data_IF_383799158205
#
_entry.id   IF_383799158205
#
_cell.length_a   1.000
_cell.length_b   1.000
_cell.length_c   1.000
_cell.angle_alpha   90.00
_cell.angle_beta   90.00
_cell.angle_gamma   90.00
#
_symmetry.space_group_name_H-M   'P 1'
#
loop_
_entity.id
_entity.type
_entity.pdbx_description
1 polymer ?
#
# COMPACT_ATOMS: atom_id res chain seq x y z
N UNK A 1 69.57 14.70 64.20
CA UNK A 1 68.97 13.53 63.18
C UNK A 1 67.57 13.12 63.02
N UNK A 2 67.27 13.51 62.33
CA UNK A 2 65.73 14.11 61.82
C UNK A 2 65.36 12.58 61.15
N UNK A 3 64.43 11.87 61.67
CA UNK A 3 63.36 10.74 60.91
C UNK A 3 62.14 11.36 60.06
N UNK A 4 62.43 11.17 59.14
CA UNK A 4 61.04 11.94 58.38
C UNK A 4 60.26 10.60 58.00
N UNK A 5 59.14 10.72 58.96
CA UNK A 5 58.22 9.58 58.40
C UNK A 5 57.28 9.98 57.59
N UNK A 6 57.40 8.98 56.34
CA UNK A 6 56.50 9.32 54.72
C UNK A 6 55.20 8.09 55.41
N UNK A 7 54.15 8.74 55.29
CA UNK A 7 53.01 7.96 55.59
C UNK A 7 52.47 7.63 53.78
N UNK A 8 52.05 6.31 53.64
CA UNK A 8 51.71 5.91 52.79
C UNK A 8 50.28 5.85 52.34
N UNK A 9 49.68 6.93 52.01
CA UNK A 9 48.46 6.73 51.84
C UNK A 9 47.65 5.62 51.08
N UNK A 10 47.31 4.58 51.41
CA UNK A 10 46.75 3.69 50.95
C UNK A 10 45.27 4.08 50.10
N UNK A 11 45.61 4.18 48.71
CA UNK A 11 44.28 4.27 48.17
C UNK A 11 43.30 3.07 48.40
N UNK A 12 42.37 3.09 49.21
CA UNK A 12 41.23 2.36 48.59
C UNK A 12 41.11 2.22 47.64
N UNK A 13 41.17 1.76 46.69
CA UNK A 13 40.02 1.50 45.57
C UNK A 13 38.69 0.89 45.84
N UNK A 14 37.91 2.28 45.62
CA UNK A 14 36.21 2.02 46.12
C UNK A 14 35.84 0.54 44.76
N UNK A 15 36.04 -0.68 45.04
CA UNK A 15 35.80 -1.47 44.21
C UNK A 15 33.92 -1.25 43.99
N UNK A 16 33.41 -1.05 43.11
CA UNK A 16 31.75 -1.09 42.90
C UNK A 16 31.34 -2.03 43.82
N UNK A 17 30.65 -2.12 44.79
CA UNK A 17 30.06 -2.96 45.86
C UNK A 17 28.53 -3.07 45.33
N UNK A 18 28.14 -4.38 44.38
CA UNK A 18 27.52 -4.68 43.94
C UNK A 18 25.83 -4.50 44.99
N UNK A 19 26.00 -4.58 46.37
CA UNK A 19 25.35 -4.70 47.07
C UNK A 19 24.84 -3.15 47.51
N UNK A 20 25.57 -2.50 47.68
CA UNK A 20 25.53 -1.00 47.94
C UNK A 20 24.76 -0.26 46.72
N UNK A 21 25.31 -0.51 45.52
CA UNK A 21 24.55 -0.43 44.53
C UNK A 21 22.77 -0.59 44.40
N UNK A 22 22.52 -1.72 45.21
CA UNK A 22 21.34 -2.54 44.89
C UNK A 22 20.55 -2.16 46.05
N UNK A 23 21.23 -1.42 47.51
CA UNK A 23 20.72 -0.64 48.67
C UNK A 23 20.45 0.46 48.27
N UNK A 24 21.19 1.45 47.08
CA UNK A 24 20.91 2.49 46.32
C UNK A 24 19.67 2.70 46.03
N UNK A 25 19.35 1.74 44.68
CA UNK A 25 18.56 1.74 43.76
C UNK A 25 16.91 1.42 44.90
N UNK A 26 16.97 0.32 45.71
CA UNK A 26 15.84 0.03 46.84
C UNK A 26 15.45 1.31 47.60
N UNK A 27 16.38 2.28 48.21
CA UNK A 27 16.20 3.43 48.88
C UNK A 27 15.44 4.60 47.82
N UNK A 28 15.90 4.13 47.00
CA UNK A 28 14.86 5.49 45.50
C UNK A 28 13.75 4.55 44.84
N UNK A 29 13.43 3.89 45.36
CA UNK A 29 12.08 3.36 44.74
C UNK A 29 11.12 3.42 44.06
N UNK A 30 10.85 4.62 45.25
CA UNK A 30 9.61 5.93 44.34
C UNK A 30 10.02 6.57 43.30
N UNK A 31 11.41 6.93 43.03
CA UNK A 31 11.48 7.56 41.75
C UNK A 31 11.57 6.69 40.41
N UNK A 32 11.92 5.32 40.77
CA UNK A 32 11.92 3.98 40.12
C UNK A 32 10.57 4.01 39.53
N UNK A 33 9.32 4.10 40.68
CA UNK A 33 8.04 3.30 39.97
C UNK A 33 7.24 4.57 39.84
N UNK A 34 7.53 6.34 39.83
CA UNK A 34 7.09 7.12 39.25
C UNK A 34 7.57 7.30 37.34
N UNK A 35 9.00 7.12 37.07
CA UNK A 35 9.81 6.43 35.99
C UNK A 35 8.49 5.61 34.97
N UNK A 36 8.91 4.27 35.59
CA UNK A 36 7.44 3.18 35.12
C UNK A 36 6.65 3.51 34.80
N UNK A 37 5.53 3.95 35.73
CA UNK A 37 4.54 4.55 35.71
C UNK A 37 4.19 5.71 34.70
N UNK A 38 5.17 6.87 34.50
CA UNK A 38 5.19 7.75 33.58
C UNK A 38 5.84 7.47 32.07
N UNK A 39 6.57 6.15 32.00
CA UNK A 39 7.16 5.87 30.61
C UNK A 39 5.92 4.76 30.24
N UNK A 40 5.31 4.00 31.32
CA UNK A 40 4.11 3.18 30.85
C UNK A 40 3.44 4.20 30.72
N UNK A 41 2.55 4.78 31.11
CA UNK A 41 1.60 6.03 30.08
C UNK A 41 1.84 6.73 29.06
N UNK A 42 2.69 6.93 28.88
CA UNK A 42 3.52 7.54 27.62
C UNK A 42 2.95 6.49 26.59
N UNK A 43 3.84 4.99 26.63
CA UNK A 43 3.71 4.11 26.21
C UNK A 43 2.43 3.25 25.36
N UNK A 44 1.56 3.45 26.69
CA UNK A 44 -0.22 3.48 26.60
C UNK A 44 -0.22 4.08 25.85
N UNK A 45 -0.35 5.00 26.22
CA UNK A 45 -0.75 6.41 25.26
C UNK A 45 -0.87 6.36 23.75
N UNK A 46 0.88 6.06 23.38
CA UNK A 46 1.23 5.79 22.09
C UNK A 46 0.18 4.60 21.03
N UNK A 47 0.67 3.58 22.18
CA UNK A 47 -0.57 2.42 21.82
C UNK A 47 -1.89 2.47 21.37
N UNK A 48 -2.53 2.83 22.19
CA UNK A 48 -4.00 3.66 22.36
C UNK A 48 -4.13 4.59 21.24
N UNK A 49 -3.61 5.41 20.81
CA UNK A 49 -3.42 6.02 19.64
C UNK A 49 -3.03 5.35 18.04
N UNK A 50 -2.07 4.26 18.16
CA UNK A 50 -1.40 3.74 16.28
C UNK A 50 -2.74 3.10 16.58
N UNK A 51 -3.50 3.32 14.83
CA UNK A 51 -3.78 2.63 13.38
C UNK A 51 -3.66 0.87 13.86
N UNK A 52 -4.64 0.54 13.47
CA UNK A 52 -4.83 -1.19 13.11
C UNK A 52 -3.80 -1.50 11.95
N UNK A 53 -3.10 -2.21 12.02
CA UNK A 53 -2.42 -2.48 11.01
C UNK A 53 -2.87 -4.39 10.43
N UNK A 54 -3.17 -4.21 9.30
CA UNK A 54 -3.81 -5.58 8.69
C UNK A 54 -2.78 -6.00 7.57
N UNK A 55 -2.20 -7.69 7.95
CA UNK A 55 -1.67 -8.28 6.69
C UNK A 55 -2.10 -8.96 6.18
N UNK A 56 -2.32 -8.82 4.81
CA UNK A 56 -2.67 -9.81 3.43
C UNK A 56 -1.72 -10.44 2.72
N UNK A 57 -2.32 -11.77 2.24
CA UNK A 57 -1.19 -12.51 1.08
C UNK A 57 -2.10 -13.01 0.01
N UNK A 58 -1.42 -13.13 -1.14
CA UNK A 58 -2.52 -14.02 -2.43
C UNK A 58 -1.08 -14.49 -2.80
N UNK A 59 -1.25 -16.14 -3.19
CA UNK A 59 -0.81 -16.83 -4.15
C UNK A 59 -0.47 -16.74 -5.73
N UNK A 60 0.33 -16.37 -6.36
CA UNK A 60 -0.07 -16.55 -7.88
C UNK A 60 1.04 -17.38 -8.28
N UNK A 61 0.15 -18.01 -9.05
CA UNK A 61 1.28 -19.25 -10.03
C UNK A 61 1.29 -18.46 -11.18
N UNK A 62 3.21 -18.51 -11.43
CA UNK A 62 3.21 -18.30 -13.07
C UNK A 62 3.32 -19.20 -13.67
N UNK A 63 2.26 -19.45 -14.95
CA UNK A 63 2.84 -20.55 -15.82
C UNK A 63 3.67 -19.96 -17.09
N UNK A 64 4.55 -20.48 -17.02
CA UNK A 64 5.18 -20.05 -18.78
C UNK A 64 4.54 -20.56 -19.75
N UNK A 65 4.28 -20.20 -20.85
CA UNK A 65 3.75 -20.52 -21.80
C UNK A 65 4.47 -21.46 -22.63
N UNK A 66 5.68 -21.48 -22.26
CA UNK A 66 6.81 -21.95 -23.53
C UNK A 66 7.43 -23.38 -22.40
N UNK A 67 6.94 -23.57 -21.60
CA UNK A 67 7.18 -25.63 -20.91
C UNK A 67 6.60 -26.44 -21.70
N UNK A 68 6.88 -26.32 -22.73
CA UNK A 68 6.66 -27.69 -23.96
C UNK A 68 6.82 -28.92 -23.09
N UNK A 69 5.17 -29.85 -23.01
CA UNK A 69 5.75 -30.91 -22.15
C UNK A 69 6.82 -31.61 -22.19
N UNK A 70 7.17 -32.09 -21.66
CA UNK A 70 8.16 -33.30 -21.59
C UNK A 70 8.68 -34.04 -22.46
N UNK A 71 9.77 -33.71 -23.42
CA UNK A 71 10.23 -34.50 -24.35
C UNK A 71 11.40 -34.83 -23.45
N UNK A 72 11.65 -36.75 -23.19
CA UNK A 72 12.73 -37.39 -22.49
C UNK A 72 13.35 -37.15 -23.18
N UNK A 73 15.07 -36.37 -23.16
CA UNK A 73 15.97 -36.63 -23.49
C UNK A 73 16.50 -35.20 -23.52
N UNK A 74 17.45 -35.23 -22.41
CA UNK A 74 18.46 -34.02 -22.60
C UNK A 74 18.12 -32.49 -21.83
N UNK A 75 19.01 -31.95 -21.43
CA UNK A 75 19.61 -30.66 -20.96
C UNK A 75 18.66 -29.68 -19.73
N UNK A 76 18.49 -30.08 -18.67
CA UNK A 76 17.94 -30.04 -17.34
C UNK A 76 18.41 -28.32 -16.82
N UNK A 77 19.72 -28.48 -17.44
CA UNK A 77 20.38 -27.15 -17.28
C UNK A 77 19.89 -25.83 -17.24
N UNK A 78 19.17 -25.92 -18.99
CA UNK A 78 18.94 -24.95 -19.62
C UNK A 78 17.66 -24.44 -19.26
N UNK A 79 16.84 -25.47 -19.33
CA UNK A 79 15.39 -25.28 -18.64
C UNK A 79 15.33 -24.53 -17.21
N UNK A 80 16.59 -24.87 -16.27
CA UNK A 80 16.03 -23.63 -15.10
C UNK A 80 16.35 -22.26 -15.31
N UNK A 81 17.69 -22.27 -16.18
CA UNK A 81 18.21 -20.89 -16.26
C UNK A 81 16.75 -19.97 -17.28
N UNK A 82 16.21 -20.78 -17.80
CA UNK A 82 14.96 -19.86 -18.43
C UNK A 82 13.74 -19.52 -17.83
N UNK A 83 13.48 -20.54 -16.69
CA UNK A 83 12.38 -20.56 -15.76
C UNK A 83 13.01 -19.25 -14.69
N UNK A 84 14.03 -19.36 -14.02
CA UNK A 84 14.53 -18.27 -12.93
C UNK A 84 14.56 -16.92 -13.72
N UNK A 85 14.98 -16.94 -15.09
CA UNK A 85 14.61 -15.37 -15.84
C UNK A 85 13.32 -14.76 -15.90
N UNK A 86 12.45 -15.95 -16.59
CA UNK A 86 11.19 -15.30 -16.47
C UNK A 86 10.61 -14.59 -15.18
N UNK A 87 10.49 -15.95 -13.68
CA UNK A 87 10.40 -15.09 -12.56
C UNK A 87 11.11 -14.00 -12.27
N UNK A 88 12.02 -14.10 -12.93
CA UNK A 88 13.06 -12.63 -11.75
C UNK A 88 11.78 -11.26 -12.85
N UNK A 89 12.06 -11.11 -14.12
CA UNK A 89 11.57 -10.74 -15.20
C UNK A 89 9.50 -10.13 -14.51
N UNK A 90 8.72 -11.27 -14.43
CA UNK A 90 7.51 -10.83 -13.49
C UNK A 90 7.33 -10.98 -12.77
N UNK A 91 8.39 -10.94 -11.49
CA UNK A 91 8.61 -10.09 -10.10
C UNK A 91 8.98 -8.80 -10.34
N UNK A 92 9.80 -7.89 -11.48
CA UNK A 92 9.77 -6.36 -11.65
C UNK A 92 8.76 -6.06 -12.28
N UNK A 93 7.75 -7.13 -13.59
CA UNK A 93 6.13 -6.41 -13.69
C UNK A 93 5.70 -6.37 -12.54
N UNK A 94 5.29 -6.87 -11.42
CA UNK A 94 4.70 -6.85 -9.70
C UNK A 94 5.23 -5.74 -9.67
N UNK A 95 6.07 -5.19 -9.36
CA UNK A 95 7.19 -3.89 -8.97
C UNK A 95 6.40 -3.07 -9.42
N UNK A 96 6.42 -2.62 -11.19
CA UNK A 96 6.41 -1.60 -12.01
C UNK A 96 5.06 -0.68 -11.34
N UNK A 97 6.00 0.46 -11.49
CA UNK A 97 4.81 1.67 -10.88
C UNK A 97 3.66 1.82 -11.88
N UNK A 98 3.82 1.72 -13.05
CA UNK A 98 2.30 1.49 -14.71
C UNK A 98 1.75 1.06 -13.72
N UNK A 99 1.75 -0.57 -13.26
CA UNK A 99 0.99 -1.17 -12.92
C UNK A 99 0.36 -1.07 -11.48
N UNK A 100 1.15 -0.52 -10.43
CA UNK A 100 0.55 -0.16 -9.16
C UNK A 100 -0.03 0.68 -9.35
N UNK A 101 0.32 2.23 -10.00
CA UNK A 101 -0.91 2.94 -10.48
C UNK A 101 -1.96 2.93 -11.13
N UNK A 102 -2.66 1.91 -12.01
CA UNK A 102 -3.53 1.22 -12.50
C UNK A 102 -4.08 0.90 -11.13
N UNK A 103 -3.69 -0.09 -10.69
CA UNK A 103 -4.18 -0.75 -9.23
C UNK A 103 -4.92 0.11 -8.05
N UNK A 104 -3.98 1.11 -7.38
CA UNK A 104 -4.77 2.29 -7.08
C UNK A 104 -5.69 3.01 -7.71
N UNK A 105 -5.65 3.40 -8.90
CA UNK A 105 -6.68 4.21 -9.44
C UNK A 105 -8.32 3.39 -9.39
N UNK A 106 -8.38 2.21 -9.60
CA UNK A 106 -9.26 1.01 -10.25
C UNK A 106 -10.08 0.79 -9.16
N UNK A 107 -9.08 0.90 -7.82
CA UNK A 107 -10.00 0.28 -6.11
C UNK A 107 -9.97 1.41 -6.06
N UNK A 108 -9.61 2.84 -6.32
CA UNK A 108 -9.80 4.15 -5.66
C UNK A 108 -9.16 4.67 -3.77
N UNK A 109 -7.71 3.78 -4.34
CA UNK A 109 -7.18 3.70 -3.13
C UNK A 109 -6.70 5.26 -2.12
N UNK A 110 -6.59 5.69 -3.31
CA UNK A 110 -6.24 7.56 -3.09
C UNK A 110 -7.12 8.06 -2.59
N UNK A 111 -8.49 7.65 -1.74
CA UNK A 111 -9.39 7.83 -1.47
C UNK A 111 -9.10 7.18 0.24
N UNK A 112 -9.25 7.90 1.42
CA UNK A 112 -9.66 7.58 2.75
C UNK A 112 -10.76 7.58 3.48
N UNK A 113 -11.63 6.87 4.05
CA UNK A 113 -12.68 7.37 4.88
C UNK A 113 -12.51 7.03 6.05
N UNK A 114 -11.91 7.82 7.09
CA UNK A 114 -11.32 7.99 8.38
C UNK A 114 -12.66 7.97 10.07
N UNK A 115 -12.68 7.01 10.49
CA UNK A 115 -13.98 7.61 11.92
C UNK A 115 -12.80 7.85 13.05
N UNK A 116 -12.83 8.87 14.02
CA UNK A 116 -12.44 8.82 15.29
C UNK A 116 -13.41 7.41 16.41
N UNK A 117 -12.54 6.98 16.85
CA UNK A 117 -13.15 5.54 17.58
C UNK A 117 -12.06 5.64 18.83
N UNK A 118 -12.58 6.66 19.82
CA UNK A 118 -12.14 6.64 21.43
C UNK A 118 -10.61 7.79 20.88
N UNK A 119 -9.72 6.83 20.83
CA UNK A 119 -8.45 7.68 20.55
C UNK A 119 -7.89 6.90 19.33
N UNK A 120 -8.64 6.05 18.69
CA UNK A 120 -7.42 5.72 17.20
C UNK A 120 -8.70 6.10 16.34
N UNK A 121 -8.25 6.42 15.01
CA UNK A 121 -8.40 6.50 13.33
C UNK A 121 -8.94 5.03 12.90
N UNK A 122 -10.07 4.69 12.46
CA UNK A 122 -9.88 3.34 12.00
C UNK A 122 -10.54 3.97 10.52
N UNK A 123 -9.74 3.03 9.67
CA UNK A 123 -10.33 3.44 8.12
C UNK A 123 -11.14 1.97 7.75
N UNK A 124 -11.96 3.08 7.14
CA UNK A 124 -13.62 2.27 6.90
C UNK A 124 -13.45 2.36 5.56
N UNK A 125 -12.61 2.19 4.71
CA UNK A 125 -12.70 2.01 3.09
C UNK A 125 -14.03 1.76 2.53
N UNK A 126 -14.24 1.01 2.13
CA UNK A 126 -15.54 0.43 1.10
C UNK A 126 -16.79 0.27 2.12
N UNK A 127 -16.19 0.20 3.46
CA UNK A 127 -17.49 -0.17 4.30
C UNK A 127 -17.72 1.31 4.80
N UNK A 128 -17.57 2.44 4.21
CA UNK A 128 -17.98 3.74 4.66
C UNK A 128 -19.95 3.67 4.33
N UNK A 129 -20.53 4.13 5.20
CA UNK A 129 -21.58 4.43 5.08
C UNK A 129 -21.69 5.52 3.65
N UNK A 130 -20.83 6.05 3.69
CA UNK A 130 -20.54 7.54 2.16
C UNK A 130 -19.54 7.35 1.52
N UNK A 131 -19.72 7.19 0.09
CA UNK A 131 -19.10 7.45 -0.96
C UNK A 131 -18.84 8.99 -1.49
N UNK A 132 -17.51 9.43 -1.85
CA UNK A 132 -17.31 10.96 -2.46
C UNK A 132 -16.99 10.17 -3.48
N UNK A 133 -17.37 11.00 -4.81
CA UNK A 133 -17.16 11.17 -6.38
C UNK A 133 -16.48 12.43 -6.06
N UNK A 134 -15.35 12.85 -6.56
CA UNK A 134 -14.39 13.67 -7.03
C UNK A 134 -14.81 14.44 -8.77
N UNK A 135 -15.58 15.42 -9.19
CA UNK A 135 -15.78 15.36 -10.72
C UNK A 135 -14.51 15.61 -11.71
N UNK A 136 -14.34 16.52 -11.20
CA UNK A 136 -13.42 17.58 -11.88
C UNK A 136 -11.91 17.36 -10.68
N UNK A 137 -11.01 17.11 -9.88
CA UNK A 137 -10.14 16.69 -9.01
C UNK A 137 -9.39 16.25 -10.17
N UNK A 138 -7.93 16.73 -10.25
CA UNK A 138 -6.64 15.96 -11.30
C UNK A 138 -6.38 14.79 -10.22
N UNK A 139 -6.11 14.00 -10.73
CA UNK A 139 -5.13 13.05 -10.13
C UNK A 139 -4.11 12.99 -8.61
N UNK A 140 -3.47 14.16 -8.89
CA UNK A 140 -2.29 14.31 -7.98
C UNK A 140 -3.33 16.04 -7.18
N UNK A 141 -4.41 15.83 -7.11
CA UNK A 141 -5.06 16.85 -5.82
C UNK A 141 -4.83 16.13 -5.05
N UNK A 142 -4.73 16.72 -3.67
CA UNK A 142 -4.90 16.19 -2.27
C UNK A 142 -6.07 17.13 -1.70
N UNK A 143 -7.32 16.57 -1.25
CA UNK A 143 -8.47 16.75 -0.63
C UNK A 143 -8.37 16.14 0.78
N UNK A 144 -8.67 17.36 2.09
CA UNK A 144 -9.49 16.72 3.28
C UNK A 144 -10.42 17.66 3.78
N UNK A 145 -11.57 16.61 4.37
CA UNK A 145 -12.55 17.49 4.68
C UNK A 145 -13.44 16.38 5.64
N UNK A 146 -14.54 16.94 6.34
CA UNK A 146 -14.88 16.16 7.47
C UNK A 146 -16.73 15.87 6.79
N UNK A 147 -17.15 14.73 6.43
CA UNK A 147 -18.49 14.73 6.44
C UNK A 147 -19.43 13.86 7.38
N UNK A 148 -20.73 14.61 8.08
CA UNK A 148 -20.92 14.09 9.16
C UNK A 148 -22.51 14.21 8.37
N UNK A 149 -23.20 12.65 8.66
CA UNK A 149 -24.25 12.87 8.03
C UNK A 149 -25.83 13.28 9.43
N UNK A 150 -26.66 13.94 8.38
CA UNK A 150 -27.69 14.39 9.39
C UNK A 150 -28.97 13.95 9.38
N UNK A 151 -29.14 12.94 8.29
CA UNK A 151 -30.51 12.61 8.11
C UNK A 151 -30.54 11.94 6.95
N UNK A 152 -31.22 10.51 6.40
CA UNK A 152 -30.80 9.87 4.51
C UNK A 152 -30.96 10.86 3.62
N UNK A 153 -30.96 12.16 3.88
CA UNK A 153 -30.66 13.02 2.28
C UNK A 153 -29.70 14.03 2.81
N UNK A 154 -29.58 14.22 3.80
CA UNK A 154 -28.31 15.58 4.37
C UNK A 154 -27.45 15.24 5.38
N UNK A 155 -26.01 15.95 4.32
CA UNK A 155 -24.68 16.15 5.05
C UNK A 155 -24.39 17.05 5.50
N UNK A 156 -23.64 17.44 6.78
CA UNK A 156 -23.02 18.52 6.54
C UNK A 156 -21.84 18.51 6.11
N UNK A 157 -20.47 19.16 5.38
CA UNK A 157 -19.47 19.54 5.23
C UNK A 157 -18.70 20.48 5.78
N UNK A 158 -17.47 19.81 6.85
CA UNK A 158 -16.82 20.94 7.43
C UNK A 158 -15.40 20.67 7.24
N UNK A 159 -14.50 21.49 7.72
CA UNK A 159 -13.23 21.31 8.05
C UNK A 159 -12.50 21.33 6.48
N UNK A 160 -12.51 21.59 5.91
CA UNK A 160 -11.88 22.15 4.29
C UNK A 160 -10.44 22.99 4.41
N UNK A 161 -9.53 22.21 4.23
CA UNK A 161 -8.00 22.38 4.33
C UNK A 161 -7.50 23.19 2.84
N UNK A 162 -7.37 24.33 3.56
CA UNK A 162 -7.09 25.95 2.96
C UNK A 162 -8.61 26.98 3.15
N UNK A 163 -9.64 26.86 3.47
CA UNK A 163 -9.93 28.14 4.27
C UNK A 163 -10.34 27.90 5.55
N UNK A 164 -9.76 28.97 6.07
CA UNK A 164 -9.97 30.14 7.21
C UNK A 164 -10.82 29.93 7.74
N UNK A 165 -12.12 29.60 7.13
CA UNK A 165 -13.65 29.77 7.49
C UNK A 165 -14.46 27.84 8.14
N UNK A 166 -14.51 28.29 9.47
CA UNK A 166 -15.30 27.02 9.80
C UNK A 166 -16.28 26.99 9.30
N UNK A 167 -16.81 27.05 7.62
CA UNK A 167 -17.74 26.72 7.55
C UNK A 167 -18.39 25.41 7.48
N UNK A 168 -19.79 25.25 7.78
CA UNK A 168 -20.17 24.04 7.83
C UNK A 168 -21.13 24.40 6.69
N UNK A 169 -21.02 23.57 5.41
CA UNK A 169 -22.00 23.33 4.34
C UNK A 169 -22.68 22.44 4.72
N UNK A 170 -24.67 22.50 4.52
CA UNK A 170 -25.23 21.81 4.47
C UNK A 170 -25.86 21.44 2.98
N UNK A 171 -25.67 19.80 2.60
CA UNK A 171 -25.62 19.38 1.47
C UNK A 171 -26.95 18.62 1.01
N UNK A 172 -27.51 18.67 0.26
CA UNK A 172 -28.02 17.15 0.19
C UNK A 172 -27.44 15.98 -0.45
N UNK A 173 -27.28 14.33 0.03
CA UNK A 173 -27.06 13.25 -0.73
C UNK A 173 -27.81 13.32 -2.23
N UNK A 174 -26.52 13.15 -3.31
CA UNK A 174 -26.77 12.88 -4.62
C UNK A 174 -26.17 14.10 -5.81
N UNK A 175 -26.41 14.78 -4.73
CA UNK A 175 -26.12 16.73 -5.47
C UNK A 175 -24.97 17.06 -5.83
N UNK A 176 -24.52 17.50 -6.44
CA UNK A 176 -23.15 18.50 -7.03
C UNK A 176 -22.98 19.37 -6.00
N UNK A 177 -21.78 19.48 -5.65
CA UNK A 177 -21.31 20.54 -4.57
C UNK A 177 -20.17 21.26 -5.12
N UNK A 178 -20.25 22.59 -4.70
CA UNK A 178 -19.13 23.25 -5.19
C UNK A 178 -18.21 23.32 -4.03
N UNK A 179 -16.86 23.02 -3.71
CA UNK A 179 -16.22 23.01 -2.51
C UNK A 179 -14.96 23.71 -3.03
N UNK A 180 -15.08 25.04 -3.40
CA UNK A 180 -13.72 26.15 -3.76
C UNK A 180 -13.95 25.87 -5.17
N UNK A 181 -12.56 25.39 -5.92
CA UNK A 181 -12.25 25.41 -6.97
C UNK A 181 -13.12 24.01 -7.62
N UNK A 182 -13.74 22.92 -6.67
CA UNK A 182 -14.00 21.69 -6.79
C UNK A 182 -15.20 21.19 -6.88
N UNK A 183 -15.90 20.22 -7.58
CA UNK A 183 -16.80 19.76 -7.65
C UNK A 183 -17.43 18.31 -7.10
N UNK A 184 -18.05 18.00 -5.84
CA UNK A 184 -17.94 16.63 -5.39
C UNK A 184 -19.55 16.44 -5.63
N UNK A 185 -19.72 15.16 -5.63
CA UNK A 185 -20.88 14.31 -4.93
C UNK A 185 -20.70 13.28 -4.10
N UNK A 186 -21.49 13.30 -2.85
CA UNK A 186 -21.44 12.84 -1.66
C UNK A 186 -22.89 11.45 -2.20
N UNK A 187 -22.37 10.40 -1.99
CA UNK A 187 -23.84 9.45 -1.93
C UNK A 187 -23.62 8.62 -0.51
N UNK A 188 -24.94 7.92 -0.33
CA UNK A 188 -25.20 7.15 0.54
C UNK A 188 -24.36 5.60 -0.06
N UNK A 189 -24.08 4.90 0.79
CA UNK A 189 -23.40 3.43 0.62
C UNK A 189 -24.80 2.58 1.42
N UNK A 190 -24.56 1.55 0.84
CA UNK A 190 -25.18 -0.04 1.79
C UNK A 190 -25.15 -0.10 3.31
N UNK A 191 -24.02 0.41 3.38
CA UNK A 191 -23.49 0.55 4.49
C UNK A 191 -24.38 1.79 5.37
N UNK A 192 -24.64 2.45 4.80
CA UNK A 192 -25.46 3.88 5.70
C UNK A 192 -26.68 3.19 6.53
N UNK A 193 -26.62 3.66 7.71
CA UNK A 193 -28.00 3.10 8.70
C UNK A 193 -27.75 4.48 10.07
N UNK A 194 -28.39 4.54 10.23
CA UNK A 194 -29.24 5.71 11.68
C UNK A 194 -27.92 5.45 12.86
N UNK A 195 -27.13 4.87 13.27
CA UNK A 195 -26.30 4.49 13.70
C UNK A 195 -25.18 5.37 13.27
N UNK A 196 -24.96 6.18 12.22
CA UNK A 196 -23.62 6.52 11.39
C UNK A 196 -24.41 8.42 11.86
N UNK A 197 -25.48 8.47 12.00
CA UNK A 197 -26.17 10.03 11.93
C UNK A 197 -25.28 10.69 13.11
N UNK A 198 -24.50 11.89 12.60
CA UNK A 198 -24.24 12.88 13.67
C UNK A 198 -22.13 12.06 13.84
N UNK A 199 -22.19 11.45 13.45
CA UNK A 199 -20.97 10.86 13.29
C UNK A 199 -19.94 11.54 12.24
N UNK A 200 -18.91 12.20 12.51
CA UNK A 200 -17.69 12.87 11.69
C UNK A 200 -17.00 11.96 11.07
N UNK A 201 -17.31 11.96 9.86
CA UNK A 201 -16.22 11.13 8.58
C UNK A 201 -15.08 11.63 8.33
N UNK A 202 -14.13 11.06 8.31
CA UNK A 202 -13.26 12.48 7.91
C UNK A 202 -12.87 11.62 6.38
N UNK A 203 -12.69 12.25 5.37
CA UNK A 203 -13.00 12.44 3.80
C UNK A 203 -11.41 12.47 3.33
N UNK A 204 -10.48 11.55 3.34
CA UNK A 204 -8.98 12.28 2.53
C UNK A 204 -8.90 11.68 1.04
N UNK A 205 -8.55 12.65 -0.10
CA UNK A 205 -8.01 11.95 -1.53
C UNK A 205 -6.77 12.58 -1.36
N UNK A 206 -5.70 11.49 -1.70
CA UNK A 206 -3.94 11.46 -1.49
C UNK A 206 -4.07 12.19 -3.13
N UNK A 207 -2.46 12.89 -4.00
CA UNK A 207 -1.93 12.54 -4.88
C UNK A 207 -1.67 10.94 -5.29
N UNK A 208 -2.43 10.36 -6.46
CA UNK A 208 -2.21 9.49 -6.71
C UNK A 208 -0.50 9.10 -7.04
N UNK A 209 -0.04 9.64 -7.46
CA UNK A 209 1.21 9.02 -7.64
C UNK A 209 2.07 8.65 -6.19
N UNK A 210 1.61 9.83 -4.84
CA UNK A 210 1.83 9.72 -3.50
C UNK A 210 1.65 8.36 -3.00
N UNK A 211 -0.08 8.28 -3.27
CA UNK A 211 -0.26 6.53 -2.75
C UNK A 211 0.23 5.12 -3.62
N UNK A 212 0.47 5.75 -5.00
CA UNK A 212 0.93 4.80 -5.94
C UNK A 212 2.38 3.69 -5.21
N UNK A 213 3.47 5.51 -4.34
CA UNK A 213 4.64 4.84 -4.16
C UNK A 213 4.87 4.21 -2.92
N UNK A 214 3.38 5.11 -1.92
CA UNK A 214 3.56 3.48 -0.94
C UNK A 214 3.02 2.34 -0.98
N UNK A 215 2.36 1.92 -1.81
CA UNK A 215 1.67 0.60 -1.96
C UNK A 215 3.21 -0.34 -2.80
N UNK A 216 3.53 0.72 -3.94
CA UNK A 216 4.75 0.12 -4.30
C UNK A 216 6.44 -0.29 -2.98
N UNK A 217 5.97 0.43 -2.34
CA UNK A 217 6.89 0.36 -1.18
C UNK A 217 6.82 -0.63 -0.01
N UNK A 218 5.26 -1.01 0.01
CA UNK A 218 4.34 -2.00 0.78
C UNK A 218 4.49 -3.05 0.33
N UNK A 219 4.86 -3.28 -0.75
CA UNK A 219 4.12 -4.69 -1.17
C UNK A 219 5.45 -5.38 -1.04
N UNK A 220 5.41 -6.63 -0.37
CA UNK A 220 6.06 -7.70 -0.19
C UNK A 220 5.75 -8.66 -1.33
N UNK A 221 6.68 -8.87 -2.11
CA UNK A 221 7.01 -10.32 -2.95
C UNK A 221 8.20 -11.35 -2.56
N UNK A 222 7.45 -12.48 -2.37
CA UNK A 222 8.17 -14.16 -1.77
C UNK A 222 8.26 -14.74 -2.99
N UNK A 223 9.13 -15.74 -3.74
CA UNK A 223 9.47 -16.88 -4.63
C UNK A 223 9.34 -17.69 -3.21
N UNK A 224 8.44 -18.72 -2.72
CA UNK A 224 8.60 -19.71 -2.00
C UNK A 224 9.35 -20.70 -1.83
N UNK A 225 10.22 -21.05 -2.97
CA UNK A 225 11.40 -22.14 -3.39
C UNK A 225 11.89 -21.41 -4.87
N UNK A 226 13.23 -21.39 -4.61
CA UNK A 226 14.31 -21.09 -5.37
C UNK A 226 13.52 -21.65 -6.97
N UNK A 227 13.21 -22.46 -7.01
CA UNK A 227 13.05 -23.50 -8.61
C UNK A 227 11.15 -23.21 -8.73
N UNK A 228 10.24 -22.78 -7.82
CA UNK A 228 8.79 -22.81 -7.60
C UNK A 228 8.75 -21.70 -9.30
N UNK A 229 7.56 -21.65 -9.66
CA UNK A 229 6.68 -20.54 -10.66
C UNK A 229 5.86 -19.73 -9.14
N UNK A 230 6.03 -20.60 -8.11
CA UNK A 230 4.84 -19.69 -7.26
C UNK A 230 5.63 -18.15 -6.24
N UNK A 231 4.10 -17.29 -6.25
CA UNK A 231 4.74 -15.96 -5.84
C UNK A 231 3.89 -15.74 -4.65
N UNK A 232 4.31 -15.18 -3.69
CA UNK A 232 3.44 -15.16 -2.97
C UNK A 232 3.58 -13.13 -2.49
N UNK A 233 2.59 -13.02 -3.20
CA UNK A 233 2.47 -11.39 -2.38
C UNK A 233 1.86 -10.85 -1.49
N UNK A 234 2.41 -10.22 -0.51
CA UNK A 234 1.86 -9.74 0.62
C UNK A 234 1.88 -8.02 0.80
N UNK A 235 0.63 -7.71 1.79
CA UNK A 235 0.52 -6.08 1.71
C UNK A 235 -0.09 -5.74 3.68
N UNK A 236 0.20 -4.71 3.99
CA UNK A 236 0.18 -4.12 5.15
C UNK A 236 -0.69 -3.08 4.94
N UNK A 237 -1.89 -2.98 5.53
CA UNK A 237 -2.61 -1.68 5.31
C UNK A 237 -3.40 -1.45 6.68
N UNK A 238 -3.94 -0.52 7.08
CA UNK A 238 -4.85 0.14 7.73
C UNK A 238 -6.40 -0.53 7.79
N UNK A 239 -6.81 -0.84 6.48
CA UNK A 239 -8.28 -1.51 5.98
C UNK A 239 -7.52 -3.11 5.52
N UNK A 240 -8.41 -4.50 5.96
CA UNK A 240 -7.85 -5.55 5.63
C UNK A 240 -8.67 -5.87 4.46
N UNK A 241 -9.70 -5.24 4.12
CA UNK A 241 -10.70 -4.93 2.29
C UNK A 241 -9.77 -4.25 1.82
N UNK A 242 -9.31 -3.39 1.77
CA UNK A 242 -8.09 -2.77 1.00
C UNK A 242 -6.97 -3.37 0.75
N UNK A 243 -6.33 -4.14 2.10
CA UNK A 243 -5.61 -4.69 1.95
C UNK A 243 -5.45 -5.65 0.28
N UNK A 244 -6.68 -6.52 0.76
CA UNK A 244 -7.08 -7.86 -0.12
C UNK A 244 -7.50 -6.78 -1.44
N UNK A 245 -8.32 -6.09 -1.71
CA UNK A 245 -8.53 -5.35 -3.42
C UNK A 245 -7.56 -5.08 -3.99
N UNK A 246 -6.48 -4.50 -3.34
CA UNK A 246 -5.60 -4.53 -4.05
C UNK A 246 -4.66 -5.10 -4.44
N UNK A 247 -4.47 -6.29 -3.82
CA UNK A 247 -3.65 -7.73 -4.32
C UNK A 247 -4.32 -8.25 -5.24
N UNK A 248 -5.84 -8.63 -5.12
CA UNK A 248 -6.38 -9.09 -6.49
C UNK A 248 -6.90 -8.32 -7.16
N UNK A 249 -6.66 -6.91 -7.11
CA UNK A 249 -6.75 -5.72 -8.31
C UNK A 249 -5.63 -6.33 -9.34
N UNK A 250 -4.52 -6.09 -8.53
CA UNK A 250 -2.55 -6.11 -8.84
C UNK A 250 -2.68 -7.48 -9.36
N UNK A 251 -3.28 -8.51 -8.94
CA UNK A 251 -3.64 -9.81 -10.16
C UNK A 251 -4.38 -9.41 -11.14
N UNK A 252 -5.42 -8.87 -11.33
CA UNK A 252 -6.31 -9.11 -12.80
C UNK A 252 -5.41 -7.85 -13.46
N UNK A 253 -5.24 -6.94 -12.97
CA UNK A 253 -4.17 -5.74 -14.01
C UNK A 253 -2.81 -6.29 -14.60
N UNK A 254 -1.93 -7.22 -13.43
CA UNK A 254 -0.96 -7.80 -14.12
C UNK A 254 -1.79 -9.34 -15.27
N UNK A 255 -2.61 -9.44 -14.87
CA UNK A 255 -3.11 -10.69 -15.90
C UNK A 255 -3.61 -10.26 -17.27
N UNK A 256 -4.45 -8.85 -17.41
CA UNK A 256 -4.86 -8.10 -18.12
C UNK A 256 -3.43 -7.71 -19.09
N UNK A 257 -2.29 -7.15 -18.59
CA UNK A 257 -1.21 -6.46 -19.12
C UNK A 257 -0.21 -7.76 -19.84
N UNK A 258 -0.28 -8.69 -19.23
CA UNK A 258 -0.22 -9.99 -19.86
C UNK A 258 -0.83 -10.59 -20.83
N UNK A 259 -2.28 -10.28 -21.59
CA UNK A 259 -3.10 -10.75 -22.57
C UNK A 259 -2.96 -9.90 -23.53
N UNK A 260 -3.11 -8.30 -23.24
CA UNK A 260 -2.55 -7.37 -24.08
C UNK A 260 -1.31 -7.54 -24.73
N UNK A 261 -0.44 -7.42 -23.69
CA UNK A 261 1.39 -8.13 -24.78
C UNK A 261 1.52 -9.22 -25.91
N UNK A 262 0.55 -10.18 -24.84
CA UNK A 262 0.72 -11.72 -25.86
C UNK A 262 -0.29 -11.45 -27.35
N UNK A 263 -1.34 -11.04 -27.56
CA UNK A 263 -2.41 -10.18 -28.40
C UNK A 263 -1.50 -9.24 -29.27
N UNK A 264 -0.80 -8.60 -28.30
CA UNK A 264 0.32 -7.51 -29.25
C UNK A 264 1.18 -8.11 -30.34
N UNK A 265 1.98 -9.15 -29.52
CA UNK A 265 2.74 -9.86 -30.28
C UNK A 265 2.62 -10.84 -31.17
N UNK A 266 1.01 -10.91 -31.08
CA UNK A 266 0.15 -11.98 -32.30
C UNK A 266 -0.33 -11.23 -33.52
N UNK A 267 -0.60 -9.75 -33.29
CA UNK A 267 -1.13 -9.22 -34.32
C UNK A 267 0.08 -8.65 -34.89
N UNK A 268 1.70 -7.95 -34.32
CA UNK A 268 2.19 -7.46 -35.12
C UNK A 268 3.05 -8.84 -35.86
N UNK A 269 3.39 -9.98 -35.39
CA UNK A 269 3.46 -11.27 -35.66
C UNK A 269 2.46 -11.39 -36.92
N UNK A 270 1.29 -11.54 -37.46
CA UNK A 270 0.17 -11.20 -37.92
C UNK A 270 0.90 -10.12 -39.13
N UNK A 271 0.89 -9.20 -39.08
CA UNK A 271 1.24 -8.10 -39.75
C UNK A 271 2.47 -8.30 -40.91
N UNK A 272 3.81 -9.13 -39.85
CA UNK A 272 5.23 -9.50 -40.15
C UNK A 272 5.25 -10.47 -41.52
N UNK A 273 4.46 -11.74 -41.15
CA UNK A 273 4.09 -12.63 -42.09
C UNK A 273 3.62 -12.02 -43.48
N UNK A 274 2.40 -11.30 -43.40
CA UNK A 274 1.87 -10.90 -44.53
C UNK A 274 2.21 -9.25 -45.58
N UNK A 275 3.58 -9.15 -44.43
CA UNK A 275 3.97 -8.24 -45.73
C UNK A 275 5.22 -8.72 -45.98
N UNK A 276 5.31 -10.00 -45.23
CA UNK A 276 6.71 -10.81 -46.05
C UNK A 276 6.26 -11.71 -47.42
N UNK A 277 4.73 -12.21 -47.26
CA UNK A 277 4.29 -13.00 -48.13
C UNK A 277 4.07 -11.94 -49.57
N UNK A 278 3.83 -10.61 -49.06
CA UNK A 278 3.34 -9.51 -50.38
C UNK A 278 5.10 -9.60 -51.53
N UNK A 279 6.02 -8.90 -50.07
CA UNK A 279 7.41 -8.87 -50.84
C UNK A 279 7.68 -10.51 -52.03
N UNK A 280 7.34 -11.95 -51.48
CA UNK A 280 8.15 -13.27 -51.66
C UNK A 280 7.23 -13.33 -53.03
N UNK A 281 5.41 -12.84 -53.15
CA UNK A 281 4.74 -12.44 -54.05
C UNK A 281 5.11 -11.62 -55.00
N UNK A 282 6.24 -10.89 -55.01
CA UNK A 282 6.65 -9.86 -55.55
C UNK A 282 7.68 -10.63 -56.64
N UNK A 283 8.37 -10.92 -55.97
CA UNK A 283 10.01 -11.58 -56.22
C UNK A 283 9.14 -12.63 -57.27
N UNK A 284 8.63 -13.74 -56.74
CA UNK A 284 8.59 -14.45 -57.45
C UNK A 284 7.63 -14.12 -58.76
N UNK A 285 6.63 -13.32 -59.10
CA UNK A 285 5.87 -12.67 -60.26
C UNK A 285 7.38 -12.11 -61.27
N UNK A 286 8.13 -12.04 -60.73
CA UNK A 286 9.56 -11.18 -61.20
C UNK A 286 10.54 -12.29 -62.21
N UNK A 287 10.28 -13.33 -61.30
CA UNK A 287 11.51 -14.24 -61.58
C UNK A 287 10.40 -15.74 -62.46
N UNK A 288 9.14 -15.43 -62.58
CA UNK A 288 8.59 -15.99 -63.80
C UNK A 288 8.24 -15.31 -65.36
N UNK A 289 8.13 -14.07 -64.92
CA UNK A 289 8.55 -12.85 -66.22
C UNK A 289 9.41 -13.12 -66.96
N UNK A 290 10.85 -13.10 -65.99
CA UNK A 290 12.26 -13.28 -66.95
C UNK A 290 12.55 -15.08 -67.39
N UNK A 291 11.59 -15.85 -67.50
CA UNK A 291 11.72 -17.04 -68.04
C UNK A 291 11.11 -17.38 -69.09
#
# INVERSE_FOLDING_TARGET
MNQTNTSTASGKEQGLNLVDMLVFFLSKWKWFLLSVLLFGSLAWLQYARSPLVYFRQATVIIKDPSSKPYTAGGLNRYDNFVNKVNVANELLQFRSKKLMREVVSRVHADISYQIQDGLRRNELFTRSPIAVRFIDATPERSVAFTVIPKNEKEVFLSQLIGDDTDKVLTVMMNDTVAIGDLHIVVTSTHFYKEAWLGKSIQVQKRPLDAVTAYYQAALGIRQEESEASILTLSLKDNSSVRAEDVLNMLITVYNEEAIRDKNQVAVNTAEFINERLIIIGEELGDVETDL
#
